data_IF_978373602205
#
_entry.id   IF_978373602205
#
_cell.length_a   1.000
_cell.length_b   1.000
_cell.length_c   1.000
_cell.angle_alpha   90.00
_cell.angle_beta   90.00
_cell.angle_gamma   90.00
#
_symmetry.space_group_name_H-M   'P 1'
#
loop_
_entity.id
_entity.type
_entity.pdbx_description
1 polymer ?
#
# COMPACT_ATOMS: atom_id res chain seq x y z
N UNK A 1 -11.28 12.34 19.76
CA UNK A 1 -11.11 11.22 18.83
C UNK A 1 -9.56 11.87 18.63
N UNK A 2 -8.56 10.58 18.97
CA UNK A 2 -6.94 10.72 18.82
C UNK A 2 -6.75 10.34 17.33
N UNK A 3 -6.79 11.67 16.53
CA UNK A 3 -6.20 11.89 15.17
C UNK A 3 -4.88 11.64 15.42
N UNK A 4 -4.26 12.02 16.10
CA UNK A 4 -2.36 11.93 16.47
C UNK A 4 -2.05 10.80 17.27
N UNK A 5 -2.26 9.41 16.20
CA UNK A 5 -1.13 8.34 16.90
C UNK A 5 0.44 9.07 16.09
N UNK A 6 1.08 8.98 17.12
CA UNK A 6 2.52 9.92 17.03
C UNK A 6 3.35 8.25 16.60
N UNK A 7 2.97 7.17 16.74
CA UNK A 7 3.57 6.01 16.28
C UNK A 7 3.24 6.06 14.78
N UNK A 8 2.16 5.92 14.63
CA UNK A 8 1.36 6.32 12.87
C UNK A 8 2.61 7.40 12.07
N UNK A 9 2.50 8.31 12.81
CA UNK A 9 3.24 9.62 11.84
C UNK A 9 4.43 9.21 11.49
N UNK A 10 5.31 8.77 12.83
CA UNK A 10 7.00 8.42 12.26
C UNK A 10 7.04 7.22 11.95
N UNK A 11 6.28 6.26 12.05
CA UNK A 11 5.95 5.06 10.54
C UNK A 11 5.61 5.59 9.26
N UNK A 12 5.24 6.54 8.99
CA UNK A 12 5.03 6.98 7.70
C UNK A 12 5.82 8.17 7.04
N UNK A 13 6.35 8.75 8.05
CA UNK A 13 7.91 8.87 7.94
C UNK A 13 8.87 8.23 7.03
N UNK A 14 8.98 7.12 8.09
CA UNK A 14 9.56 6.31 6.93
C UNK A 14 9.55 5.92 5.67
N UNK A 15 7.74 5.39 5.77
CA UNK A 15 7.63 5.51 4.08
C UNK A 15 8.08 6.46 3.27
N UNK A 16 8.44 7.40 3.80
CA UNK A 16 8.28 8.91 2.75
C UNK A 16 7.29 9.74 2.51
N UNK A 17 6.25 9.64 3.52
CA UNK A 17 5.39 10.03 3.71
C UNK A 17 4.96 11.22 4.93
N UNK A 18 4.73 12.37 4.92
CA UNK A 18 4.95 13.34 6.18
C UNK A 18 3.39 13.95 6.26
N UNK A 19 2.60 13.31 7.29
CA UNK A 19 1.27 13.19 7.65
C UNK A 19 0.87 14.86 7.50
N UNK A 20 0.38 15.67 6.87
CA UNK A 20 0.01 17.47 6.89
C UNK A 20 -0.85 17.82 8.17
N UNK A 21 -2.18 16.43 8.21
CA UNK A 21 -3.38 16.32 8.89
C UNK A 21 -2.87 15.30 9.87
N UNK A 22 -4.44 14.75 9.88
CA UNK A 22 -4.83 13.85 11.06
C UNK A 22 -4.21 12.67 10.20
N UNK A 23 -3.90 11.09 10.36
CA UNK A 23 -3.75 9.92 10.29
C UNK A 23 -4.23 8.67 11.15
N UNK A 24 -5.41 7.98 10.52
CA UNK A 24 -5.66 6.68 11.04
C UNK A 24 -5.45 5.55 10.53
N UNK A 25 -4.84 4.81 11.49
CA UNK A 25 -4.26 3.33 10.94
C UNK A 25 -5.86 2.09 11.04
N UNK A 26 -5.76 1.32 9.97
CA UNK A 26 -7.17 0.52 10.07
C UNK A 26 -6.77 -0.49 9.70
N UNK A 27 -6.71 -1.13 11.00
CA UNK A 27 -6.31 -2.99 10.99
C UNK A 27 -7.16 -4.01 11.26
N UNK A 28 -8.66 -3.26 11.35
CA UNK A 28 -10.09 -3.85 11.73
C UNK A 28 -11.11 -4.05 10.52
N UNK A 29 -11.90 -4.72 9.87
CA UNK A 29 -12.74 -4.64 9.25
C UNK A 29 -14.03 -4.03 9.95
N UNK A 30 -14.05 -4.18 10.71
CA UNK A 30 -15.60 -3.40 12.00
C UNK A 30 -15.18 -2.21 12.04
N UNK A 31 -13.54 -1.76 12.20
CA UNK A 31 -13.36 -0.09 12.46
C UNK A 31 -13.36 0.50 11.06
N UNK A 32 -13.51 -0.51 10.09
CA UNK A 32 -13.23 0.47 8.89
C UNK A 32 -14.97 0.94 8.61
N UNK A 33 -15.46 -0.08 8.68
CA UNK A 33 -16.91 -0.43 8.35
C UNK A 33 -17.77 1.24 9.48
N UNK A 34 -17.02 1.45 10.77
CA UNK A 34 -17.17 2.51 11.64
C UNK A 34 -16.82 3.82 11.26
N UNK A 35 -15.69 3.43 10.64
CA UNK A 35 -15.49 5.27 10.10
C UNK A 35 -16.13 5.52 8.78
N UNK A 36 -16.58 4.79 7.91
CA UNK A 36 -17.45 4.47 6.81
C UNK A 36 -18.48 5.04 6.85
N UNK A 37 -19.40 4.89 7.98
CA UNK A 37 -20.44 4.71 8.79
C UNK A 37 -21.28 3.65 8.01
N UNK A 38 -20.70 2.39 7.21
CA UNK A 38 -21.45 1.27 6.52
C UNK A 38 -20.39 0.20 6.34
N UNK A 39 -21.39 -0.94 5.12
CA UNK A 39 -20.16 -2.14 4.71
C UNK A 39 -18.99 -1.03 4.21
N UNK A 40 -17.93 -1.72 3.42
CA UNK A 40 -17.22 -1.07 2.46
C UNK A 40 -17.50 -1.49 1.04
N UNK A 41 -17.45 -0.87 -0.20
CA UNK A 41 -17.90 -1.21 -1.77
C UNK A 41 -17.36 -2.32 -1.67
N UNK A 42 -18.30 -3.17 -2.68
CA UNK A 42 -17.95 -4.31 -3.66
C UNK A 42 -16.61 -4.27 -4.10
N UNK A 43 -15.53 -5.00 -3.95
CA UNK A 43 -14.42 -5.05 -5.34
C UNK A 43 -15.06 -4.51 -6.33
N UNK A 44 -14.51 -3.92 -7.19
CA UNK A 44 -14.41 -3.73 -8.43
C UNK A 44 -14.00 -4.94 -9.55
N UNK A 45 -14.17 -4.79 -11.10
CA UNK A 45 -13.81 -5.86 -11.62
C UNK A 45 -12.27 -6.26 -11.85
N UNK A 46 -11.83 -7.31 -12.04
CA UNK A 46 -10.75 -7.74 -11.69
C UNK A 46 -9.99 -6.52 -12.90
N UNK A 47 -8.94 -6.52 -12.86
CA UNK A 47 -7.84 -5.45 -13.62
C UNK A 47 -6.48 -5.80 -13.20
N UNK A 48 -5.63 -5.52 -14.12
CA UNK A 48 -4.21 -5.54 -14.51
C UNK A 48 -3.09 -5.02 -13.23
N UNK A 49 -2.20 -5.83 -12.61
CA UNK A 49 -1.38 -5.35 -11.68
C UNK A 49 -1.02 -3.68 -11.65
N UNK A 50 -0.32 -3.09 -11.34
CA UNK A 50 0.41 -1.85 -11.67
C UNK A 50 2.25 -2.57 -12.32
N UNK A 51 2.18 -1.96 -13.27
CA UNK A 51 3.36 -2.45 -14.36
C UNK A 51 4.85 -2.21 -13.78
N UNK A 52 5.79 -2.88 -14.03
CA UNK A 52 7.31 -2.41 -14.06
C UNK A 52 7.34 -0.82 -14.72
N UNK A 53 8.29 -0.08 -14.61
CA UNK A 53 8.44 1.20 -15.48
C UNK A 53 9.67 1.39 -14.89
N UNK A 54 10.85 2.43 -16.01
CA UNK A 54 11.94 2.66 -15.60
C UNK A 54 11.72 3.75 -14.56
N UNK A 55 13.05 3.91 -13.52
CA UNK A 55 13.33 4.28 -12.41
C UNK A 55 12.76 5.67 -12.46
N UNK A 56 13.21 6.63 -13.78
CA UNK A 56 12.80 8.05 -13.57
C UNK A 56 11.56 8.24 -13.56
N UNK A 57 10.45 7.27 -14.21
CA UNK A 57 9.04 7.64 -14.09
C UNK A 57 8.36 7.13 -13.00
N UNK A 58 9.28 6.00 -12.59
CA UNK A 58 8.65 5.43 -11.03
C UNK A 58 9.15 6.87 -9.77
N UNK A 59 10.44 7.31 -9.93
CA UNK A 59 10.23 8.45 -9.06
C UNK A 59 9.63 9.71 -9.08
N UNK A 60 10.35 9.98 -10.17
CA UNK A 60 8.69 11.00 -10.42
C UNK A 60 7.13 10.91 -10.33
N UNK A 61 6.69 9.77 -10.31
CA UNK A 61 5.09 9.16 -10.09
C UNK A 61 5.58 9.50 -8.54
N UNK A 62 6.01 8.96 -7.63
CA UNK A 62 6.62 8.42 -6.28
C UNK A 62 6.54 9.79 -5.89
N UNK A 63 7.43 10.80 -5.86
CA UNK A 63 7.35 12.03 -5.31
C UNK A 63 6.19 12.78 -5.46
N UNK A 64 5.28 12.50 -6.65
CA UNK A 64 4.26 13.34 -7.70
C UNK A 64 3.03 13.37 -6.31
N UNK A 65 3.08 11.44 -6.05
CA UNK A 65 2.08 10.88 -5.05
C UNK A 65 1.85 11.02 -3.48
N UNK A 66 3.30 11.12 -3.04
CA UNK A 66 3.89 11.68 -2.12
C UNK A 66 3.22 13.23 -1.91
N UNK A 67 3.51 14.44 -2.38
CA UNK A 67 3.40 15.70 -2.47
C UNK A 67 1.97 15.26 -2.01
N UNK A 68 0.75 14.83 -3.06
CA UNK A 68 -0.31 14.77 -2.85
C UNK A 68 -0.90 14.27 -1.75
N UNK A 69 -0.46 13.09 -1.08
CA UNK A 69 -0.83 12.72 0.08
C UNK A 69 -0.39 13.41 1.08
N UNK A 70 0.79 13.91 1.53
CA UNK A 70 0.69 14.80 2.16
C UNK A 70 0.36 16.39 2.56
N UNK A 71 -0.31 16.52 1.44
CA UNK A 71 -1.05 17.62 1.51
C UNK A 71 -2.49 17.46 1.71
N UNK A 72 -3.21 16.31 1.92
CA UNK A 72 -4.25 15.96 2.22
C UNK A 72 -4.73 15.89 3.94
N UNK A 73 -5.97 16.78 3.99
CA UNK A 73 -6.33 16.92 5.64
C UNK A 73 -6.29 15.82 6.29
N UNK A 74 -6.78 14.26 5.71
CA UNK A 74 -6.57 13.04 6.45
C UNK A 74 -6.22 11.81 5.76
N UNK A 75 -5.12 11.04 5.89
CA UNK A 75 -5.00 10.10 5.39
C UNK A 75 -5.23 8.56 6.38
N UNK A 76 -5.12 7.70 5.35
CA UNK A 76 -5.68 6.54 5.75
C UNK A 76 -4.98 5.42 5.69
N UNK A 77 -4.55 4.62 6.78
CA UNK A 77 -3.48 3.31 6.59
C UNK A 77 -3.79 1.98 6.83
N UNK A 78 -4.03 1.49 6.09
CA UNK A 78 -4.84 0.02 6.12
C UNK A 78 -3.09 -0.64 6.21
N UNK A 79 -3.44 -1.89 7.20
CA UNK A 79 -2.20 -2.79 7.00
C UNK A 79 -3.02 -4.12 7.57
N UNK A 80 -1.99 -5.57 6.39
CA UNK A 80 -2.66 -6.55 6.73
C UNK A 80 -1.29 -7.53 5.83
N UNK A 81 -2.13 -8.37 6.01
CA UNK A 81 -1.09 -9.83 5.08
C UNK A 81 -1.60 -9.34 3.41
N UNK A 82 -0.42 -9.61 2.23
CA UNK A 82 -1.02 -9.77 0.98
C UNK A 82 -2.03 -11.05 0.58
N UNK A 83 -2.99 -10.73 -0.30
CA UNK A 83 -4.16 -11.79 -0.57
C UNK A 83 -3.67 -13.08 -0.83
N UNK A 84 -3.60 -14.05 -0.32
CA UNK A 84 -3.23 -15.74 -0.77
C UNK A 84 -2.07 -15.60 -0.35
N UNK A 85 -1.03 -14.58 0.84
CA UNK A 85 0.05 -14.33 0.70
C UNK A 85 0.43 -13.80 2.26
N UNK A 86 1.66 -14.48 2.93
CA UNK A 86 1.46 -14.14 4.31
C UNK A 86 2.61 -12.90 4.13
N UNK A 87 2.36 -12.11 3.81
CA UNK A 87 3.42 -11.19 3.24
C UNK A 87 2.91 -9.53 3.60
N UNK A 88 3.62 -9.20 4.63
CA UNK A 88 2.42 -8.36 5.18
C UNK A 88 2.78 -6.89 4.24
N UNK A 89 1.74 -5.88 4.26
CA UNK A 89 1.82 -5.09 3.53
C UNK A 89 0.78 -3.65 4.62
N UNK A 90 1.29 -2.79 3.87
CA UNK A 90 1.01 -0.86 4.03
C UNK A 90 0.22 -0.73 2.82
N UNK A 91 -0.97 -0.08 3.05
CA UNK A 91 -1.83 0.56 1.85
C UNK A 91 -1.92 2.11 2.34
N UNK A 92 -1.55 2.95 2.28
CA UNK A 92 -1.60 4.71 2.21
C UNK A 92 -2.08 5.49 1.57
N UNK A 93 -3.87 5.69 1.97
CA UNK A 93 -4.54 6.77 0.95
C UNK A 93 -4.92 7.93 1.88
N UNK A 94 -5.90 8.65 0.71
CA UNK A 94 -6.49 10.06 0.93
C UNK A 94 -7.76 9.72 1.28
N UNK A 95 -8.52 8.86 0.22
CA UNK A 95 -9.69 7.73 0.02
C UNK A 95 -10.15 7.15 1.49
N UNK A 96 -11.04 7.59 2.24
CA UNK A 96 -11.43 6.11 2.88
C UNK A 96 -12.32 5.00 2.29
N UNK A 97 -13.01 5.49 1.11
CA UNK A 97 -13.42 4.08 0.62
C UNK A 97 -12.57 3.37 0.13
N UNK A 98 -11.54 4.15 -0.82
CA UNK A 98 -10.31 2.88 -0.71
C UNK A 98 -9.95 2.29 0.19
N UNK A 99 -9.51 3.05 1.57
CA UNK A 99 -9.00 2.24 2.77
C UNK A 99 -9.86 1.40 3.46
N UNK A 100 -11.10 1.65 3.75
CA UNK A 100 -11.76 0.86 4.03
C UNK A 100 -12.28 -0.51 3.20
N UNK A 101 -12.64 -0.44 1.96
CA UNK A 101 -12.27 -1.58 0.60
C UNK A 101 -11.93 -2.62 0.77
N UNK A 102 -9.93 -2.11 1.11
CA UNK A 102 -8.87 -2.84 1.41
C UNK A 102 -8.80 -3.23 2.26
N UNK A 103 -9.16 -2.90 3.83
CA UNK A 103 -8.94 -3.36 4.64
C UNK A 103 -10.23 -5.05 4.81
N UNK A 104 -11.40 -4.47 3.98
CA UNK A 104 -12.87 -5.47 4.28
C UNK A 104 -12.07 -6.50 2.94
N UNK A 105 -11.65 -6.30 2.11
CA UNK A 105 -11.80 -6.77 0.66
C UNK A 105 -10.46 -7.07 0.00
N UNK A 106 -9.47 -6.56 0.36
CA UNK A 106 -8.01 -6.57 -0.25
C UNK A 106 -6.90 -7.47 0.98
N UNK A 107 -6.50 -7.04 1.79
CA UNK A 107 -5.49 -7.31 2.95
C UNK A 107 -6.68 -8.30 3.59
N UNK A 108 -5.39 -9.31 3.94
CA UNK A 108 -5.89 -10.63 4.83
C UNK A 108 -5.55 -9.89 6.37
N UNK A 109 -6.17 -10.70 7.16
CA UNK A 109 -5.51 -9.99 8.57
C UNK A 109 -4.13 -10.94 9.51
N UNK A 110 -3.77 -9.74 9.87
CA UNK A 110 -2.10 -10.35 9.47
C UNK A 110 -2.17 -11.27 10.97
N UNK A 111 -1.31 -12.16 11.57
CA UNK A 111 -1.41 -12.90 12.62
C UNK A 111 -0.93 -12.16 13.58
N UNK A 112 -1.50 -13.20 15.06
CA UNK A 112 -1.14 -12.35 16.12
C UNK A 112 -0.32 -11.41 16.85
N UNK A 113 1.10 -12.37 16.14
CA UNK A 113 2.18 -11.65 15.95
C UNK A 113 2.80 -10.55 15.06
N UNK A 114 3.23 -9.54 15.64
CA UNK A 114 3.14 -8.19 14.70
C UNK A 114 4.38 -8.78 13.89
N UNK A 115 4.53 -8.39 12.71
CA UNK A 115 5.37 -8.74 11.50
C UNK A 115 6.86 -7.90 11.80
N UNK A 116 7.68 -8.42 11.66
CA UNK A 116 9.27 -7.42 11.64
C UNK A 116 9.84 -6.20 11.16
N UNK A 117 8.28 -6.10 9.70
CA UNK A 117 8.64 -5.11 8.58
C UNK A 117 7.66 -5.14 8.23
N UNK A 118 6.82 -3.99 7.67
CA UNK A 118 6.23 -4.62 6.29
C UNK A 118 7.03 -4.42 4.98
N UNK A 119 6.64 -5.54 4.45
CA UNK A 119 7.53 -5.75 2.65
C UNK A 119 6.92 -4.88 1.60
N UNK A 120 5.51 -4.60 1.49
CA UNK A 120 4.83 -3.79 0.57
C UNK A 120 4.37 -2.53 1.04
N UNK A 121 4.87 -1.39 0.70
CA UNK A 121 3.84 -0.25 0.83
C UNK A 121 3.67 0.38 -0.32
N UNK A 122 2.15 0.66 -0.47
CA UNK A 122 1.29 0.85 -1.23
C UNK A 122 0.74 2.52 -1.94
N UNK A 123 0.96 3.53 -2.47
CA UNK A 123 0.59 4.62 -2.22
C UNK A 123 -0.38 5.00 -3.18
N UNK A 124 -1.83 5.01 -2.50
CA UNK A 124 -2.85 4.99 -3.44
C UNK A 124 -3.30 6.22 -3.06
N UNK A 125 -3.37 7.23 -4.14
CA UNK A 125 -3.97 8.53 -4.23
C UNK A 125 -5.33 8.42 -5.55
N UNK A 126 -6.83 8.75 -5.26
CA UNK A 126 -7.58 9.00 -6.68
C UNK A 126 -7.40 9.97 -7.02
N UNK A 127 -6.63 11.08 -6.52
CA UNK A 127 -6.23 12.65 -6.65
C UNK A 127 -5.14 12.83 -7.52
N UNK A 128 -5.31 13.17 -9.05
CA UNK A 128 -3.95 13.23 -9.99
C UNK A 128 -4.24 12.47 -11.14
N UNK A 129 -3.31 12.63 -11.67
CA UNK A 129 -3.15 11.69 -13.26
C UNK A 129 -3.11 10.18 -12.96
N UNK A 130 -4.33 8.91 -13.75
CA UNK A 130 -3.56 8.16 -13.93
C UNK A 130 -2.34 7.72 -14.13
N UNK A 131 -1.85 6.25 -13.57
CA UNK A 131 -0.64 5.90 -13.03
C UNK A 131 -0.91 4.53 -12.05
N UNK A 132 0.25 2.85 -12.45
CA UNK A 132 0.22 2.27 -12.00
C UNK A 132 1.72 2.07 -11.92
N UNK A 133 2.46 2.13 -10.90
CA UNK A 133 3.58 1.51 -11.29
C UNK A 133 4.17 0.42 -9.75
N UNK A 134 4.78 -0.44 -9.87
CA UNK A 134 5.83 -1.00 -8.97
C UNK A 134 7.24 -1.86 -9.05
N UNK A 135 8.05 -0.96 -8.03
CA UNK A 135 9.18 -1.58 -8.06
C UNK A 135 9.80 -1.72 -6.72
N UNK A 136 10.96 -3.26 -7.25
CA UNK A 136 11.64 -3.70 -5.88
C UNK A 136 12.96 -2.96 -5.66
N UNK A 137 13.02 -2.91 -4.58
CA UNK A 137 14.18 -2.13 -3.34
C UNK A 137 14.39 -3.16 -2.43
N UNK A 138 16.27 -2.97 -2.21
CA UNK A 138 16.92 -3.62 -1.22
C UNK A 138 16.48 -2.46 0.27
N UNK A 139 16.37 -2.68 1.22
CA UNK A 139 16.43 -1.72 2.40
C UNK A 139 16.72 -2.93 3.79
N UNK A 140 17.88 -2.58 3.97
CA UNK A 140 18.85 -3.73 5.48
C UNK A 140 18.98 -4.88 5.02
N UNK A 141 19.18 -5.27 3.73
CA UNK A 141 19.31 -6.49 3.27
C UNK A 141 17.89 -7.80 2.72
N UNK A 142 16.95 -6.76 2.96
CA UNK A 142 15.93 -7.37 2.90
C UNK A 142 14.90 -6.67 1.34
N UNK A 143 14.74 -7.44 0.58
CA UNK A 143 13.91 -7.29 -0.71
C UNK A 143 12.08 -6.59 -0.31
N UNK A 144 12.14 -5.49 -0.96
CA UNK A 144 10.79 -4.91 -0.24
C UNK A 144 10.00 -4.17 -1.47
N UNK A 145 8.92 -3.91 -1.55
CA UNK A 145 8.30 -3.66 -3.12
C UNK A 145 7.89 -2.16 -2.74
N UNK A 146 7.46 -1.00 -3.85
CA UNK A 146 7.04 -0.07 -3.40
C UNK A 146 5.48 -0.02 -4.64
N UNK A 147 4.45 0.33 -4.32
CA UNK A 147 3.57 0.35 -4.96
C UNK A 147 2.72 1.55 -5.43
N UNK A 148 2.78 2.49 -6.93
CA UNK A 148 2.29 3.78 -6.98
C UNK A 148 0.79 3.45 -7.85
N UNK A 149 -0.19 3.73 -6.96
CA UNK A 149 -1.16 4.03 -7.66
C UNK A 149 -2.13 5.37 -7.85
N UNK A 150 -2.47 6.14 -8.81
CA UNK A 150 -2.94 7.49 -9.23
C UNK A 150 -3.93 6.94 -9.85
N UNK A 151 -4.58 8.64 -9.84
CA UNK A 151 -6.17 8.77 -10.24
C UNK A 151 -7.15 7.90 -10.60
N UNK A 152 -7.64 7.04 -11.81
CA UNK A 152 -8.52 6.08 -11.68
C UNK A 152 -7.72 4.71 -11.48
N UNK A 153 -6.68 4.94 -11.58
CA UNK A 153 -5.89 3.43 -10.86
C UNK A 153 -5.72 3.00 -9.78
N UNK A 154 -6.32 4.00 -8.83
CA UNK A 154 -6.51 3.92 -7.16
C UNK A 154 -7.31 3.45 -7.18
N UNK A 155 -7.65 2.29 -7.46
CA UNK A 155 -8.85 1.52 -7.20
C UNK A 155 -8.37 0.42 -6.44
N UNK A 156 -9.25 -0.18 -5.62
CA UNK A 156 -9.55 -1.41 -4.46
C UNK A 156 -9.16 -2.73 -5.50
N UNK A 157 -9.36 -2.99 -6.60
CA UNK A 157 -8.96 -4.18 -7.57
C UNK A 157 -7.38 -3.97 -7.80
N UNK A 158 -7.44 -2.85 -8.58
CA UNK A 158 -5.74 -2.79 -8.92
C UNK A 158 -4.81 -2.67 -7.71
N UNK A 159 -5.21 -2.19 -6.55
CA UNK A 159 -4.47 -2.61 -5.40
C UNK A 159 -4.22 -4.10 -5.16
N UNK A 160 -5.15 -4.49 -4.81
CA UNK A 160 -5.31 -5.88 -4.69
C UNK A 160 -4.74 -6.90 -5.96
N UNK A 161 -4.24 -6.52 -7.16
CA UNK A 161 -3.51 -7.57 -8.19
C UNK A 161 -2.34 -6.83 -7.98
N UNK A 162 -1.97 -5.63 -7.89
CA UNK A 162 -0.27 -5.05 -7.22
C UNK A 162 0.19 -5.66 -6.10
N UNK A 163 -0.66 -5.66 -4.88
CA UNK A 163 -0.22 -6.84 -4.01
C UNK A 163 0.18 -7.75 -4.25
N UNK A 164 -0.39 -8.15 -4.56
CA UNK A 164 -0.67 -9.94 -4.82
C UNK A 164 0.78 -9.86 -5.41
N UNK A 165 0.70 -9.36 -7.26
CA UNK A 165 1.98 -9.35 -8.04
C UNK A 165 3.22 -8.92 -6.67
N UNK A 166 2.95 -8.23 -6.40
CA UNK A 166 4.31 -7.57 -5.20
C UNK A 166 4.83 -8.78 -4.50
N UNK A 167 3.66 -9.47 -3.83
CA UNK A 167 4.03 -10.45 -2.70
C UNK A 167 4.54 -11.64 -3.29
N UNK A 168 4.30 -12.26 -4.61
CA UNK A 168 4.79 -13.01 -5.30
C UNK A 168 5.69 -13.01 -5.72
N UNK A 169 6.33 -11.58 -6.13
CA UNK A 169 7.85 -11.26 -6.60
C UNK A 169 8.59 -11.22 -5.81
N UNK A 170 8.24 -11.18 -3.94
CA UNK A 170 8.93 -10.90 -2.90
C UNK A 170 9.06 -12.24 -2.55
N UNK A 171 8.97 -13.13 -3.03
CA UNK A 171 8.87 -14.59 -2.62
C UNK A 171 9.37 -15.50 -4.06
N UNK A 172 9.58 -15.26 -4.90
CA UNK A 172 10.39 -15.57 -6.06
C UNK A 172 12.18 -15.92 -5.42
N UNK A 173 12.11 -17.40 -5.34
CA UNK A 173 13.60 -18.01 -5.49
C UNK A 173 14.85 -16.96 -6.02
N UNK A 174 16.05 -16.81 -5.77
CA UNK A 174 16.99 -16.10 -6.62
C UNK A 174 17.17 -16.96 -7.60
N UNK A 175 18.08 -16.57 -8.94
CA UNK A 175 17.76 -17.32 -9.87
C UNK A 175 19.34 -18.08 -9.35
N UNK A 176 18.96 -19.66 -9.81
CA UNK A 176 20.11 -20.79 -9.93
C UNK A 176 21.62 -19.90 -9.98
N UNK A 177 22.37 -19.80 -8.75
CA UNK A 177 24.15 -19.58 -9.24
C UNK A 177 24.05 -20.03 -10.55
N UNK A 178 24.58 -18.61 -11.62
CA UNK A 178 25.52 -19.38 -12.90
C UNK A 178 26.87 -19.93 -12.28
N UNK A 179 26.55 -20.98 -12.43
CA UNK A 179 28.21 -21.87 -12.07
C UNK A 179 29.37 -21.06 -12.61
N UNK A 180 30.56 -20.55 -11.58
CA UNK A 180 31.82 -19.75 -12.10
C UNK A 180 31.83 -20.12 -12.86
N UNK A 181 32.85 -19.29 -14.11
CA UNK A 181 33.32 -20.45 -15.24
C UNK A 181 34.34 -19.87 -14.64
#
# INVERSE_FOLDING_TARGET
MLGLDYTLNWSLNGDGVTPGGEAFRITKPAYAAKLLGGAPSALGAPTDPAGEVDEEAFDAAMQRSVEILEAAKVLYVTEGDAPGERVPCRIITDDLGLAATAMGQVVEQMPLREPKGLKITCFATPAGPDFAAFDLFEEKGEERAKIILSGADASASKVKASVQLAAAKLLEPPPPDSPAE
#
